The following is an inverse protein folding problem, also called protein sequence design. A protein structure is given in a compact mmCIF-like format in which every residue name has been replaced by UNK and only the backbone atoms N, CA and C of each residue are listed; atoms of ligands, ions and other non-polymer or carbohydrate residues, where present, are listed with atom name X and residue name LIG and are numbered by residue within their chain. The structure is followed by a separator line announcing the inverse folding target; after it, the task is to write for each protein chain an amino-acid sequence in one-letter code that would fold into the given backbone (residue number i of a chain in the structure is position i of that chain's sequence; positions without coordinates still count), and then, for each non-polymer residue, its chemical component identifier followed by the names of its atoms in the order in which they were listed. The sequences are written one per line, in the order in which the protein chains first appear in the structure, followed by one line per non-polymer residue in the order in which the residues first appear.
data_IF_813354940564
#
_entry.id   IF_813354940564
#
_cell.length_a   1.000
_cell.length_b   1.000
_cell.length_c   1.000
_cell.angle_alpha   90.00
_cell.angle_beta   90.00
_cell.angle_gamma   90.00
#
_symmetry.space_group_name_H-M   'P 1'
#
loop_
_entity.id
_entity.type
_entity.pdbx_description
1 polymer ?
#
# COMPACT_ATOMS: atom_id res chain seq x y z
N UNK A 1 3.03 -14.61 -24.02
CA UNK A 1 1.89 -14.06 -23.57
C UNK A 1 2.67 -14.16 -21.95
N UNK A 2 3.14 -15.15 -21.53
CA UNK A 2 3.85 -15.69 -20.09
C UNK A 2 4.73 -14.64 -19.60
N UNK A 3 6.04 -14.17 -20.94
CA UNK A 3 6.60 -13.01 -20.02
C UNK A 3 6.04 -11.78 -20.05
N UNK A 4 5.24 -11.66 -20.85
CA UNK A 4 4.54 -10.51 -20.42
C UNK A 4 3.95 -10.22 -18.91
N UNK A 5 3.17 -11.38 -18.40
CA UNK A 5 2.95 -11.10 -17.33
C UNK A 5 3.69 -12.14 -16.19
N UNK A 6 4.41 -12.57 -16.45
CA UNK A 6 5.98 -12.52 -15.90
C UNK A 6 6.46 -11.25 -15.12
N UNK A 7 6.81 -10.19 -16.09
CA UNK A 7 7.17 -9.16 -16.11
C UNK A 7 6.42 -7.97 -15.08
N UNK A 8 4.85 -8.28 -15.90
CA UNK A 8 3.82 -7.63 -14.72
C UNK A 8 3.84 -7.99 -13.19
N UNK A 9 3.94 -9.23 -12.97
CA UNK A 9 3.41 -9.66 -11.93
C UNK A 9 5.48 -8.91 -10.88
N UNK A 10 6.49 -9.19 -11.39
CA UNK A 10 7.22 -8.81 -10.91
C UNK A 10 7.67 -7.13 -10.43
N UNK A 11 6.81 -6.12 -11.83
CA UNK A 11 6.83 -5.00 -11.20
C UNK A 11 5.41 -4.95 -9.81
N UNK A 12 4.83 -5.59 -9.82
CA UNK A 12 3.57 -5.64 -8.80
C UNK A 12 3.98 -6.16 -7.48
N UNK A 13 5.02 -6.63 -7.06
CA UNK A 13 5.95 -7.40 -6.38
C UNK A 13 6.57 -6.23 -5.68
N UNK A 14 7.71 -5.43 -6.64
CA UNK A 14 8.41 -4.51 -6.76
C UNK A 14 7.57 -3.36 -5.77
N UNK A 15 6.54 -3.11 -6.28
CA UNK A 15 5.70 -1.85 -6.05
C UNK A 15 5.02 -2.30 -4.58
N UNK A 16 4.58 -3.08 -4.21
CA UNK A 16 4.22 -3.26 -3.29
C UNK A 16 5.20 -3.94 -1.92
N UNK A 17 6.63 -4.15 -2.26
CA UNK A 17 8.12 -4.19 -1.21
C UNK A 17 8.02 -2.29 -0.83
N UNK A 18 7.91 -1.67 -1.87
CA UNK A 18 8.00 -0.30 -1.84
C UNK A 18 8.04 0.41 -1.01
N UNK A 19 6.15 0.09 -1.19
CA UNK A 19 5.18 0.88 0.18
C UNK A 19 5.62 0.19 1.07
N UNK A 20 5.76 -0.99 2.03
CA UNK A 20 6.29 -1.59 2.82
C UNK A 20 7.47 -1.04 3.77
N UNK A 21 8.45 -0.60 2.61
CA UNK A 21 9.49 -0.17 2.80
C UNK A 21 9.40 1.40 3.58
N UNK A 22 8.40 2.21 2.84
CA UNK A 22 7.88 3.40 2.93
C UNK A 22 6.92 3.83 4.06
N UNK A 23 6.25 2.54 4.32
CA UNK A 23 5.69 2.37 5.54
C UNK A 23 6.11 2.15 7.08
N UNK A 24 7.13 1.18 6.64
CA UNK A 24 8.40 0.85 7.74
C UNK A 24 8.65 2.06 8.64
N UNK A 25 9.59 2.70 7.00
CA UNK A 25 10.04 3.56 7.85
C UNK A 25 9.34 4.90 8.37
N UNK A 26 8.46 5.09 8.02
CA UNK A 26 7.13 5.97 8.96
C UNK A 26 6.47 5.47 10.08
N UNK A 27 6.72 4.04 10.28
CA UNK A 27 6.44 3.78 11.45
C UNK A 27 7.50 3.65 12.81
N UNK A 28 8.75 3.57 11.67
CA UNK A 28 10.12 3.74 12.82
C UNK A 28 10.57 5.47 13.26
N UNK A 29 10.08 6.17 12.19
CA UNK A 29 10.56 7.38 12.81
C UNK A 29 9.09 8.50 13.26
N UNK A 30 7.99 8.00 13.53
CA UNK A 30 6.79 8.35 13.98
C UNK A 30 6.47 8.01 15.23
N UNK A 31 6.31 8.98 16.67
CA UNK A 31 5.77 9.13 17.80
C UNK A 31 4.65 8.00 17.96
N UNK A 32 4.51 7.27 18.72
CA UNK A 32 3.42 6.11 19.13
C UNK A 32 2.09 7.29 18.77
N UNK A 33 1.86 7.86 19.85
CA UNK A 33 0.62 9.14 20.09
C UNK A 33 0.33 9.67 18.90
N UNK A 34 1.63 10.00 17.97
CA UNK A 34 0.89 10.75 16.61
C UNK A 34 0.36 9.88 15.50
N UNK A 35 0.74 8.59 15.85
CA UNK A 35 0.46 7.86 14.61
C UNK A 35 -0.80 7.07 14.96
N UNK A 36 -1.21 6.83 16.11
CA UNK A 36 -2.46 6.54 16.98
C UNK A 36 -3.63 7.79 16.35
N UNK A 37 -3.09 8.71 16.35
CA UNK A 37 -3.90 10.49 16.08
C UNK A 37 -4.37 10.27 14.81
N UNK A 38 -3.10 10.14 14.03
CA UNK A 38 -3.46 10.09 12.24
C UNK A 38 -4.07 8.89 12.07
N UNK A 39 -3.77 7.58 12.56
CA UNK A 39 -4.46 6.58 12.03
C UNK A 39 -5.99 6.53 12.23
N UNK A 40 -6.70 7.64 13.91
CA UNK A 40 -7.71 7.95 14.14
C UNK A 40 -8.37 9.09 13.19
N UNK A 41 -7.46 9.83 12.88
CA UNK A 41 -8.33 10.81 11.78
C UNK A 41 -8.77 10.06 10.06
N UNK A 42 -7.98 9.64 9.72
CA UNK A 42 -7.84 8.75 8.81
C UNK A 42 -9.20 7.69 8.95
N UNK A 43 -9.45 6.55 9.99
CA UNK A 43 -10.42 6.03 10.39
C UNK A 43 -11.91 6.66 10.41
N UNK A 44 -12.10 7.87 10.98
CA UNK A 44 -12.92 8.58 10.62
C UNK A 44 -13.32 9.05 9.49
N UNK A 45 -12.63 9.35 8.73
CA UNK A 45 -13.33 9.69 7.27
C UNK A 45 -14.08 8.94 6.60
N UNK A 46 -13.51 7.15 7.23
CA UNK A 46 -14.25 5.96 6.52
C UNK A 46 -15.28 6.19 7.61
N UNK A 47 -15.76 6.53 8.45
CA UNK A 47 -16.69 6.19 9.34
C UNK A 47 -16.53 5.48 10.49
N UNK A 48 -14.70 4.75 10.88
CA UNK A 48 -14.36 4.31 11.60
C UNK A 48 -13.48 4.99 12.80
N UNK A 49 -12.32 4.10 13.41
CA UNK A 49 -11.77 4.51 14.40
C UNK A 49 -10.54 4.57 14.02
N UNK A 50 -9.26 4.19 15.14
CA UNK A 50 -7.89 3.70 14.59
C UNK A 50 -7.58 2.56 13.89
N UNK A 51 -8.51 1.29 13.94
CA UNK A 51 -8.48 -0.23 13.57
C UNK A 51 -9.25 0.59 12.08
N UNK A 52 -9.33 0.98 11.84
CA UNK A 52 -9.91 1.33 10.24
C UNK A 52 -8.86 1.69 9.90
N UNK A 53 -8.18 3.28 10.02
CA UNK A 53 -6.88 3.37 9.89
C UNK A 53 -6.18 2.25 9.37
N UNK A 54 -5.71 2.03 10.37
CA UNK A 54 -4.71 0.42 10.21
C UNK A 54 -5.31 -0.12 9.40
N UNK A 55 -6.17 -0.99 9.07
CA UNK A 55 -6.60 -1.60 7.99
C UNK A 55 -6.27 -0.90 6.65
N UNK A 56 -6.72 0.41 5.93
CA UNK A 56 -6.31 1.04 5.31
C UNK A 56 -5.18 1.26 4.72
N UNK A 57 -3.97 1.72 6.20
CA UNK A 57 -2.90 1.71 6.05
C UNK A 57 -2.13 0.45 5.62
N UNK A 58 -2.14 -1.04 6.22
CA UNK A 58 -2.07 -2.23 5.51
C UNK A 58 -2.73 -2.61 4.27
N UNK A 59 -3.65 -2.24 3.76
CA UNK A 59 -4.68 -2.36 2.13
C UNK A 59 -3.52 -1.73 1.39
N UNK A 60 -2.76 -0.15 1.50
CA UNK A 60 -2.25 0.19 0.76
C UNK A 60 -0.92 -0.36 -0.26
N UNK A 61 -0.22 -1.62 0.38
CA UNK A 61 1.09 -2.26 -0.27
C UNK A 61 -0.18 -3.54 -1.37
N UNK A 62 -0.79 -3.94 -0.91
CA UNK A 62 -1.60 -5.24 -2.01
C UNK A 62 -2.16 -4.21 -2.86
N UNK A 63 -2.76 -3.08 -2.40
CA UNK A 63 -3.85 -2.10 -3.30
C UNK A 63 -2.50 -1.37 -4.76
N UNK A 64 -1.44 -1.12 -4.02
CA UNK A 64 -0.11 -0.69 -5.49
C UNK A 64 -0.05 -1.74 -5.58
N UNK A 65 0.36 -3.01 -5.53
CA UNK A 65 0.89 -4.09 -6.18
C UNK A 65 -0.35 -4.29 -7.15
N UNK A 66 -1.76 -4.22 -6.87
CA UNK A 66 -2.67 -4.20 -7.66
C UNK A 66 -2.66 -3.50 -9.25
N UNK A 67 -2.84 -2.07 -8.59
CA UNK A 67 -2.76 -1.28 -9.56
C UNK A 67 -1.54 -1.13 -10.40
N UNK A 68 -0.22 -1.43 -10.23
CA UNK A 68 0.75 -1.24 -10.72
C UNK A 68 0.75 -2.86 -11.85
N UNK A 69 0.49 -3.96 -11.46
CA UNK A 69 -0.21 -4.91 -12.54
C UNK A 69 -1.19 -4.61 -14.04
N UNK A 70 -1.96 -3.87 -13.23
CA UNK A 70 -2.96 -3.58 -13.86
C UNK A 70 -2.99 -2.41 -15.12
N UNK A 71 -1.53 -1.28 -14.87
CA UNK A 71 -1.26 -0.80 -15.59
C UNK A 71 -0.12 -0.92 -16.45
N UNK A 72 0.67 -1.83 -16.19
CA UNK A 72 2.06 -2.45 -16.45
C UNK A 72 0.94 -3.38 -18.11
N UNK A 73 0.11 -3.92 -17.39
CA UNK A 73 -0.67 -4.93 -18.25
C UNK A 73 -0.91 -4.12 -19.59
N UNK A 74 -1.52 -3.14 -19.18
CA UNK A 74 -2.30 -2.24 -20.18
C UNK A 74 -0.85 -1.50 -20.90
N UNK A 75 -0.06 -1.20 -20.51
CA UNK A 75 1.50 -0.59 -21.11
C UNK A 75 1.85 -1.61 -22.47
N UNK A 76 1.93 -2.47 -22.16
CA UNK A 76 2.32 -3.58 -22.76
C UNK A 76 1.72 -4.73 -23.92
N UNK A 77 0.48 -4.55 -23.66
CA UNK A 77 -0.50 -4.33 -24.33
C UNK A 77 -0.12 -4.42 -26.09
#
# INVERSE_FOLDING_TARGET
MNDIKFRAMRAAGIACFTVLVIIGVWVFTTSSDEMVNLLTLVGQQVGGGTTYGVFLLSALPPFAGFMVYHIWKWIIK
#
